data_IF_301871584554
#
_entry.id   IF_301871584554
#
_cell.length_a   1.000
_cell.length_b   1.000
_cell.length_c   1.000
_cell.angle_alpha   90.00
_cell.angle_beta   90.00
_cell.angle_gamma   90.00
#
_symmetry.space_group_name_H-M   'P 1'
#
loop_
_entity.id
_entity.type
_entity.pdbx_description
1 polymer ?
#
# COMPACT_ATOMS: atom_id res chain seq x y z
N UNK A 1 -18.44 -5.82 21.05
CA UNK A 1 -17.09 -5.81 21.34
C UNK A 1 -16.32 -4.54 20.16
N UNK A 2 -16.18 -3.31 20.91
CA UNK A 2 -16.06 -1.69 20.16
C UNK A 2 -14.46 -2.71 19.87
N UNK A 3 -14.03 -3.45 19.00
CA UNK A 3 -12.62 -4.11 19.06
C UNK A 3 -11.56 -3.14 17.98
N UNK A 4 -11.08 -2.68 18.79
CA UNK A 4 -9.78 -1.79 18.30
C UNK A 4 -9.03 -2.60 18.09
N UNK A 5 -8.53 -2.67 16.91
CA UNK A 5 -7.54 -3.02 15.97
C UNK A 5 -6.60 -2.40 15.83
N UNK A 6 -5.06 -3.28 16.18
CA UNK A 6 -3.96 -2.48 15.93
C UNK A 6 -3.55 -2.49 14.85
N UNK A 7 -2.75 -0.89 14.48
CA UNK A 7 -2.87 -0.39 13.11
C UNK A 7 -1.69 -1.43 12.81
N UNK A 8 -0.80 -1.99 13.06
CA UNK A 8 0.31 -2.90 12.65
C UNK A 8 -0.61 -4.13 12.15
N UNK A 9 -1.07 -4.59 12.35
CA UNK A 9 -2.41 -5.78 12.18
C UNK A 9 -3.37 -5.33 10.73
N UNK A 10 -2.99 -3.74 10.40
CA UNK A 10 -3.44 -3.93 9.32
C UNK A 10 -2.96 -3.08 7.69
N UNK A 11 -1.41 -2.73 8.57
CA UNK A 11 -0.33 -2.35 7.33
C UNK A 11 -0.13 -3.33 6.30
N UNK A 12 0.47 -3.53 4.88
CA UNK A 12 0.68 -4.13 4.30
C UNK A 12 2.22 -4.63 4.68
N UNK A 13 2.26 -6.16 4.47
CA UNK A 13 3.76 -6.81 4.65
C UNK A 13 4.79 -6.19 4.01
N UNK A 14 5.74 -5.88 5.03
CA UNK A 14 7.12 -5.40 4.42
C UNK A 14 7.56 -5.60 3.25
N UNK A 15 7.94 -4.43 2.44
CA UNK A 15 8.39 -4.54 0.98
C UNK A 15 7.23 -4.88 -0.10
N UNK A 16 5.85 -4.65 0.41
CA UNK A 16 5.16 -5.27 -0.20
C UNK A 16 4.54 -3.86 -0.94
N UNK A 17 4.21 -4.04 -2.37
CA UNK A 17 3.97 -3.02 -3.54
C UNK A 17 2.40 -3.16 -3.26
N UNK A 18 1.74 -1.55 -2.67
CA UNK A 18 0.61 -1.49 -2.82
C UNK A 18 0.06 -0.37 -4.10
N UNK A 19 -1.07 -0.10 -4.04
CA UNK A 19 -1.88 0.76 -4.08
C UNK A 19 -2.11 1.83 -3.17
N UNK A 20 -1.49 3.41 -3.08
CA UNK A 20 -2.21 4.56 -2.06
C UNK A 20 -2.38 5.39 -2.66
N UNK A 21 -3.56 6.17 -1.60
CA UNK A 21 -3.37 7.40 -2.16
C UNK A 21 -3.35 8.47 -0.45
N UNK A 22 -2.60 9.54 -1.01
CA UNK A 22 -3.24 10.88 -0.10
C UNK A 22 -4.71 11.49 0.16
N UNK A 23 -5.22 11.32 -0.50
CA UNK A 23 -6.32 12.16 -0.79
C UNK A 23 -6.03 13.33 -2.02
N UNK A 24 -5.22 13.29 -2.53
CA UNK A 24 -5.17 14.10 -3.63
C UNK A 24 -4.38 13.85 -4.90
N UNK A 25 -3.76 12.52 -4.74
CA UNK A 25 -3.21 11.75 -5.99
C UNK A 25 -2.80 9.74 -5.44
N UNK A 26 -2.96 9.51 -6.64
CA UNK A 26 -2.78 8.08 -6.05
C UNK A 26 -1.56 7.23 -6.95
N UNK A 27 -0.73 6.79 -6.07
CA UNK A 27 0.38 6.25 -6.65
C UNK A 27 0.68 4.55 -5.75
N UNK A 28 1.76 4.33 -6.69
CA UNK A 28 2.47 2.80 -5.97
C UNK A 28 3.33 2.83 -4.78
N UNK A 29 3.51 2.16 -3.83
CA UNK A 29 4.53 2.64 -2.46
C UNK A 29 4.69 1.35 -2.29
N UNK A 30 5.44 1.47 -1.44
CA UNK A 30 5.71 -0.15 -0.44
C UNK A 30 5.53 0.42 1.16
N UNK A 31 5.41 -0.46 1.59
CA UNK A 31 5.48 -0.25 3.45
C UNK A 31 6.84 -0.84 3.62
N UNK A 32 7.44 -0.01 4.65
CA UNK A 32 9.09 -0.31 5.25
C UNK A 32 8.86 0.66 6.64
N UNK A 33 9.24 -0.14 7.34
CA UNK A 33 10.08 0.65 9.06
C UNK A 33 8.57 1.12 9.17
N UNK A 34 7.24 0.78 9.47
CA UNK A 34 6.72 1.66 9.56
C UNK A 34 6.30 3.13 8.62
N UNK A 35 6.60 3.19 7.95
CA UNK A 35 6.02 4.41 7.08
C UNK A 35 6.44 3.75 5.59
N UNK A 36 5.64 4.34 4.78
CA UNK A 36 5.02 4.22 2.88
C UNK A 36 6.42 5.19 2.39
N UNK A 37 6.89 4.22 1.49
CA UNK A 37 8.29 4.56 0.94
C UNK A 37 7.46 4.65 -0.97
N UNK A 38 8.33 5.40 -1.81
CA UNK A 38 8.11 5.54 -3.16
C UNK A 38 9.56 5.29 -3.70
N UNK A 39 9.25 5.29 -5.10
CA UNK A 39 10.83 5.17 -5.80
C UNK A 39 11.99 5.89 -5.34
N UNK A 40 11.92 7.43 -4.57
CA UNK A 40 12.61 8.13 -4.23
C UNK A 40 12.28 9.23 -3.10
N UNK A 41 11.27 8.57 -2.33
CA UNK A 41 11.19 10.04 -1.20
C UNK A 41 10.05 8.67 -0.16
N UNK A 42 10.27 8.96 1.00
CA UNK A 42 8.99 8.79 2.03
C UNK A 42 7.27 9.63 1.54
N UNK A 43 6.38 8.84 1.60
CA UNK A 43 5.35 8.72 1.28
C UNK A 43 4.49 9.75 2.70
N UNK A 44 4.11 10.80 2.34
CA UNK A 44 3.60 11.45 3.90
C UNK A 44 2.03 11.32 3.48
N UNK A 45 1.23 11.54 4.76
CA UNK A 45 -0.22 11.57 5.05
C UNK A 45 -0.85 10.27 3.96
N UNK A 46 -0.41 9.40 3.98
CA UNK A 46 -0.89 7.92 3.38
C UNK A 46 -2.35 7.75 4.07
N UNK A 47 -3.55 8.03 3.71
CA UNK A 47 -5.05 7.87 4.49
C UNK A 47 -5.48 6.57 3.80
N UNK A 48 -4.88 6.08 2.43
CA UNK A 48 -5.45 4.38 1.77
C UNK A 48 -4.59 4.08 1.34
N UNK A 49 -4.60 2.67 1.20
CA UNK A 49 -3.93 1.50 0.84
C UNK A 49 -5.01 0.32 0.37
N UNK A 50 -4.66 -0.33 -0.77
CA UNK A 50 -5.21 -1.65 -1.04
C UNK A 50 -3.83 -2.23 -2.08
N UNK A 51 -3.88 -4.21 -1.95
CA UNK A 51 -3.47 -4.74 -2.81
C UNK A 51 -3.40 -4.09 -4.53
N UNK A 52 -2.62 -4.94 -5.27
CA UNK A 52 -2.47 -4.36 -6.79
C UNK A 52 -3.29 -5.42 -7.25
N UNK A 53 -3.98 -5.34 -7.86
CA UNK A 53 -4.63 -6.09 -8.80
C UNK A 53 -3.57 -7.37 -9.61
N UNK A 54 -4.10 -8.16 -9.81
CA UNK A 54 -3.64 -9.43 -10.31
C UNK A 54 -2.97 -9.09 -11.48
N UNK A 55 -1.70 -8.85 -12.51
CA UNK A 55 -1.40 -9.07 -13.69
C UNK A 55 -2.14 -9.59 -14.40
N UNK A 56 -2.59 -8.81 -15.38
CA UNK A 56 -3.31 -9.46 -16.40
C UNK A 56 -2.80 -10.66 -17.31
N UNK A 57 -3.60 -11.74 -17.01
CA UNK A 57 -3.18 -12.95 -18.02
C UNK A 57 -2.43 -12.68 -19.25
N UNK A 58 -1.41 -13.26 -19.90
CA UNK A 58 -1.34 -13.11 -21.29
C UNK A 58 -2.03 -13.75 -21.92
N UNK A 59 -2.60 -13.81 -23.19
CA UNK A 59 -3.37 -14.67 -24.42
C UNK A 59 -2.82 -15.61 -24.44
N UNK A 60 -2.39 -16.66 -24.39
CA UNK A 60 -1.66 -18.04 -24.44
C UNK A 60 -2.29 -18.21 -25.82
N UNK A 61 -0.84 -17.83 -26.41
CA UNK A 61 -1.02 -18.15 -27.89
C UNK A 61 -1.08 -19.46 -28.40
#
# INVERSE_FOLDING_TARGET
MSGWIKVDDQLPPEDKQVLCSDGCDVFIASHHNSFFTGEFHDLLWVTHWMDLPEPPSLPTN
#
